data_IF_651972880977
#
_entry.id   IF_651972880977
#
_cell.length_a   1.000
_cell.length_b   1.000
_cell.length_c   1.000
_cell.angle_alpha   90.00
_cell.angle_beta   90.00
_cell.angle_gamma   90.00
#
_symmetry.space_group_name_H-M   'P 1'
#
loop_
_entity.id
_entity.type
_entity.pdbx_description
1 polymer ?
#
# COMPACT_ATOMS: atom_id res chain seq x y z
N UNK A 1 -4.28 -8.18 -7.20
CA UNK A 1 -3.90 -6.31 -6.57
C UNK A 1 -5.06 -5.25 -7.27
N UNK A 2 -4.66 -4.65 -6.19
CA UNK A 2 -5.82 -3.82 -6.21
C UNK A 2 -5.28 -1.50 -5.95
N UNK A 3 -5.59 -1.00 -6.47
CA UNK A 3 -5.20 0.12 -6.36
C UNK A 3 -6.89 1.27 -6.38
N UNK A 4 -6.71 1.69 -4.60
CA UNK A 4 -7.91 2.21 -3.87
C UNK A 4 -8.00 3.90 -3.84
N UNK A 5 -8.59 4.40 -4.33
CA UNK A 5 -8.55 5.74 -3.49
C UNK A 5 -8.91 5.93 -2.26
N UNK A 6 -8.46 6.96 -1.61
CA UNK A 6 -8.64 7.18 -0.25
C UNK A 6 -8.28 8.71 -0.12
N UNK A 7 -9.39 8.55 1.16
CA UNK A 7 -9.30 9.63 1.90
C UNK A 7 -9.95 9.69 3.42
N UNK A 8 -9.54 10.65 4.24
CA UNK A 8 -9.65 10.42 5.83
C UNK A 8 -11.00 9.50 5.95
N UNK A 9 -11.64 9.55 5.00
CA UNK A 9 -12.90 9.30 5.38
C UNK A 9 -13.53 7.68 4.87
N UNK A 10 -13.22 7.45 3.71
CA UNK A 10 -13.56 6.43 2.81
C UNK A 10 -11.87 6.38 1.67
N UNK A 11 -12.35 4.85 1.42
CA UNK A 11 -11.69 4.40 0.69
C UNK A 11 -12.37 2.96 -0.25
N UNK A 12 -11.95 3.22 -1.77
CA UNK A 12 -12.94 2.22 -2.44
C UNK A 12 -11.40 1.95 -3.49
N UNK A 13 -11.42 0.36 -3.47
CA UNK A 13 -10.90 0.08 -5.00
C UNK A 13 -11.60 1.01 -6.39
N UNK A 14 -10.64 0.96 -7.23
CA UNK A 14 -10.89 1.69 -8.33
C UNK A 14 -10.52 0.94 -9.58
N UNK A 15 -9.38 -0.10 -9.23
CA UNK A 15 -9.08 -0.62 -10.66
C UNK A 15 -8.66 -2.35 -9.30
N UNK A 16 -8.88 -3.24 -10.62
CA UNK A 16 -8.12 -4.53 -9.49
C UNK A 16 -7.58 -5.42 -11.00
N UNK A 17 -6.68 -6.36 -10.55
CA UNK A 17 -6.58 -7.25 -11.46
C UNK A 17 -5.98 -8.39 -10.53
N UNK A 18 -6.09 -9.68 -11.18
CA UNK A 18 -5.04 -10.78 -11.09
C UNK A 18 -4.07 -10.77 -11.25
N UNK A 19 -3.19 -11.23 -9.89
CA UNK A 19 -1.84 -10.91 -10.21
C UNK A 19 -1.46 -12.25 -10.92
N UNK A 20 -0.97 -12.77 -11.58
CA UNK A 20 -0.59 -14.24 -12.35
C UNK A 20 1.16 -14.38 -12.08
N UNK A 21 1.08 -15.13 -11.45
CA UNK A 21 2.77 -15.64 -11.02
C UNK A 21 3.46 -16.01 -12.35
N UNK A 22 5.01 -15.89 -12.20
CA UNK A 22 5.75 -16.07 -13.47
C UNK A 22 5.25 -17.71 -13.83
N UNK A 23 5.61 -18.85 -13.06
CA UNK A 23 4.75 -20.09 -13.46
C UNK A 23 3.54 -20.45 -14.22
N UNK A 24 2.47 -19.39 -13.78
CA UNK A 24 1.50 -19.30 -14.34
C UNK A 24 1.25 -19.05 -15.74
N UNK A 25 2.01 -18.14 -15.69
CA UNK A 25 2.02 -17.40 -17.19
C UNK A 25 2.93 -17.63 -17.99
N UNK A 26 3.86 -18.81 -17.96
CA UNK A 26 4.36 -19.73 -18.93
C UNK A 26 3.60 -21.17 -18.89
N UNK A 27 2.49 -21.50 -18.39
CA UNK A 27 1.83 -22.61 -18.77
C UNK A 27 0.89 -22.30 -19.51
N UNK A 28 0.92 -22.55 -20.63
CA UNK A 28 -0.14 -22.82 -21.27
C UNK A 28 -1.45 -23.32 -21.56
N UNK A 29 -0.96 -24.44 -20.95
CA UNK A 29 -2.21 -25.98 -20.65
C UNK A 29 -3.06 -24.85 -19.70
N UNK A 30 -2.30 -24.60 -18.23
CA UNK A 30 -3.11 -23.61 -17.13
C UNK A 30 -3.92 -22.78 -17.78
N UNK A 31 -3.15 -21.82 -18.50
CA UNK A 31 -3.79 -20.40 -18.91
C UNK A 31 -4.93 -20.93 -20.02
N UNK A 32 -4.80 -21.98 -20.86
CA UNK A 32 -6.27 -22.10 -21.72
C UNK A 32 -7.46 -22.40 -20.90
N UNK A 33 -6.88 -23.67 -19.55
CA UNK A 33 -8.00 -24.75 -18.52
C UNK A 33 -8.21 -23.21 -17.79
N UNK A 34 -7.83 -22.15 -17.72
CA UNK A 34 -8.53 -21.09 -16.91
C UNK A 34 -8.88 -20.61 -17.71
N UNK A 35 -9.07 -20.27 -18.91
CA UNK A 35 -9.29 -18.67 -19.35
C UNK A 35 -8.91 -17.76 -19.58
N UNK A 36 -7.64 -17.40 -19.40
CA UNK A 36 -6.62 -16.67 -19.46
C UNK A 36 -6.56 -15.88 -20.92
N UNK A 37 -6.92 -14.54 -21.28
CA UNK A 37 -6.43 -14.02 -22.28
C UNK A 37 -5.56 -14.22 -23.14
N UNK A 38 -4.83 -14.09 -23.71
CA UNK A 38 -3.74 -14.11 -24.51
C UNK A 38 -3.15 -13.13 -24.22
N UNK A 39 -3.66 -11.75 -24.14
CA UNK A 39 -2.77 -10.52 -23.93
C UNK A 39 -2.48 -10.37 -22.82
N UNK A 40 -2.91 -10.90 -22.14
CA UNK A 40 -2.30 -10.86 -20.30
C UNK A 40 -1.03 -11.91 -20.04
N UNK A 41 0.04 -10.85 -19.92
CA UNK A 41 1.49 -11.71 -20.12
C UNK A 41 1.73 -11.29 -18.64
N UNK A 42 2.78 -11.88 -18.15
CA UNK A 42 3.43 -11.81 -16.97
C UNK A 42 3.51 -10.22 -16.76
N UNK A 43 3.74 -10.09 -15.20
CA UNK A 43 4.01 -8.19 -15.23
C UNK A 43 4.13 -8.88 -13.34
N UNK A 44 5.55 -7.96 -13.04
CA UNK A 44 6.11 -7.98 -11.46
C UNK A 44 5.03 -6.95 -10.87
N UNK A 45 4.36 -7.06 -9.54
CA UNK A 45 3.36 -6.53 -8.73
C UNK A 45 3.71 -4.83 -8.43
N UNK A 46 4.89 -4.28 -8.89
CA UNK A 46 5.51 -3.35 -9.15
C UNK A 46 5.25 -2.41 -10.38
N UNK A 47 5.33 -3.37 -11.21
CA UNK A 47 4.93 -2.85 -12.68
C UNK A 47 3.51 -2.55 -12.85
N UNK A 48 2.60 -3.89 -12.31
CA UNK A 48 0.99 -3.58 -12.35
C UNK A 48 0.26 -2.40 -11.19
N UNK A 49 1.23 -2.51 -10.48
CA UNK A 49 1.13 -0.99 -9.49
C UNK A 49 0.87 0.09 -9.95
N UNK A 50 2.22 0.05 -11.12
CA UNK A 50 2.30 1.43 -11.54
C UNK A 50 1.43 1.75 -13.07
N UNK A 51 0.96 0.55 -13.81
CA UNK A 51 0.18 0.51 -14.60
C UNK A 51 -1.63 1.25 -14.21
N UNK A 52 -1.76 0.56 -13.46
CA UNK A 52 -3.09 0.97 -12.09
C UNK A 52 -2.96 2.45 -11.86
N UNK A 53 -1.79 2.97 -11.47
CA UNK A 53 -1.88 4.58 -11.30
C UNK A 53 -2.04 5.29 -12.83
N UNK A 54 -0.86 4.71 -13.16
CA UNK A 54 -0.93 5.59 -14.82
C UNK A 54 -2.51 6.10 -15.68
N UNK A 55 -3.08 4.52 -15.50
CA UNK A 55 -4.83 4.14 -15.72
C UNK A 55 -5.60 4.99 -14.81
N UNK A 56 -5.13 5.23 -13.91
CA UNK A 56 -6.03 6.61 -13.17
C UNK A 56 -5.86 7.94 -13.15
N UNK A 57 -4.45 8.12 -13.46
CA UNK A 57 -4.20 9.46 -14.10
C UNK A 57 -4.79 9.86 -15.73
N UNK A 58 -4.84 9.12 -16.42
CA UNK A 58 -5.33 9.28 -18.06
C UNK A 58 -7.12 8.90 -17.55
N UNK A 59 -7.80 8.46 -16.89
CA UNK A 59 -9.27 9.12 -16.61
C UNK A 59 -9.55 10.00 -15.79
N UNK A 60 -8.09 10.58 -15.22
CA UNK A 60 -8.56 12.00 -14.67
C UNK A 60 -9.36 11.33 -12.87
N UNK A 61 -8.65 10.35 -12.46
CA UNK A 61 -9.19 10.17 -11.36
C UNK A 61 -8.63 10.85 -10.21
N UNK A 62 -9.02 11.90 -9.24
CA UNK A 62 -8.39 12.42 -7.94
C UNK A 62 -7.45 11.90 -7.64
N UNK A 63 -6.52 12.54 -6.89
CA UNK A 63 -4.94 11.89 -6.07
C UNK A 63 -3.74 12.61 -6.70
N UNK A 64 -3.62 13.28 -5.53
CA UNK A 64 -1.92 13.73 -5.38
C UNK A 64 -0.70 13.24 -5.29
N UNK A 65 -1.64 11.80 -4.17
CA UNK A 65 0.23 11.14 -3.43
C UNK A 65 -0.64 9.61 -3.44
N UNK A 66 0.36 8.69 -3.83
CA UNK A 66 0.36 7.44 -4.29
C UNK A 66 1.08 6.66 -3.01
N UNK A 67 0.14 5.96 -2.19
CA UNK A 67 0.51 5.31 -0.72
C UNK A 67 1.10 3.73 -0.99
N UNK A 68 1.99 3.34 -1.01
CA UNK A 68 2.93 2.17 -1.43
C UNK A 68 3.19 1.61 -0.44
N UNK A 69 3.32 0.29 -0.46
CA UNK A 69 3.47 -0.69 1.00
C UNK A 69 5.03 -1.24 0.32
N UNK A 70 5.33 -1.47 1.62
CA UNK A 70 7.02 -2.37 2.07
C UNK A 70 7.10 -3.05 1.23
N UNK A 71 6.46 -3.77 0.79
CA UNK A 71 6.78 -5.34 -0.20
C UNK A 71 7.14 -4.31 -1.97
N UNK A 72 6.92 -3.33 -2.13
CA UNK A 72 6.81 -2.53 -3.26
C UNK A 72 7.32 -1.29 -3.52
N UNK A 73 7.71 -0.60 -2.02
CA UNK A 73 7.87 1.11 -1.83
C UNK A 73 9.77 0.49 -1.95
N UNK A 74 10.35 -0.14 -1.49
CA UNK A 74 11.85 -0.90 -2.50
C UNK A 74 12.07 -0.43 -3.98
N UNK A 75 10.96 -0.78 -4.55
CA UNK A 75 11.47 -0.58 -6.49
C UNK A 75 11.78 0.40 -6.99
N UNK A 76 12.47 1.00 -6.65
CA UNK A 76 13.16 2.27 -7.57
C UNK A 76 12.43 2.91 -8.85
N UNK A 77 11.89 1.64 -9.75
CA UNK A 77 11.55 1.53 -11.31
C UNK A 77 9.97 2.30 -10.50
N UNK A 78 9.41 1.86 -9.84
CA UNK A 78 7.87 2.40 -9.36
C UNK A 78 8.08 3.25 -8.96
N UNK A 79 8.95 3.73 -7.69
CA UNK A 79 8.89 5.20 -7.40
C UNK A 79 9.17 6.26 -8.51
N UNK A 80 10.15 6.19 -9.15
CA UNK A 80 10.57 7.09 -10.56
C UNK A 80 9.06 7.10 -11.34
N UNK A 81 8.55 6.14 -11.66
CA UNK A 81 7.57 6.28 -12.14
C UNK A 81 6.09 6.82 -11.82
N UNK A 82 6.00 6.65 -10.27
CA UNK A 82 4.78 7.46 -9.73
C UNK A 82 5.10 8.92 -9.54
N UNK A 83 6.51 9.39 -9.79
CA UNK A 83 7.12 10.96 -9.82
C UNK A 83 7.02 11.75 -11.30
N UNK A 84 7.30 10.66 -12.46
CA UNK A 84 7.23 11.20 -13.46
C UNK A 84 5.73 11.10 -13.95
N UNK A 85 4.90 10.41 -13.25
CA UNK A 85 3.15 11.25 -13.45
C UNK A 85 2.76 12.14 -12.67
N UNK A 86 3.76 12.94 -12.47
CA UNK A 86 3.74 14.62 -11.68
C UNK A 86 2.93 13.93 -9.93
N UNK A 87 3.01 12.60 -9.60
CA UNK A 87 2.43 12.41 -8.49
C UNK A 87 4.00 12.11 -7.59
N UNK A 88 3.23 12.60 -5.91
CA UNK A 88 3.70 11.94 -4.81
C UNK A 88 3.69 10.79 -4.35
N UNK A 89 4.41 10.56 -3.30
CA UNK A 89 4.30 9.21 -2.88
C UNK A 89 4.66 9.23 -1.11
N UNK A 90 4.05 8.24 -0.27
CA UNK A 90 4.60 7.78 0.60
C UNK A 90 4.34 6.14 0.43
N UNK A 91 5.86 5.66 0.14
CA UNK A 91 6.33 3.97 0.36
C UNK A 91 6.99 3.69 1.70
N UNK A 92 6.20 2.67 1.92
CA UNK A 92 6.93 1.79 2.70
C UNK A 92 8.28 1.26 2.99
N UNK A 93 9.30 1.00 3.30
CA UNK A 93 10.60 0.21 2.85
C UNK A 93 10.87 -0.50 3.85
N UNK A 94 11.60 -1.70 3.62
CA UNK A 94 12.14 -2.84 4.59
C UNK A 94 13.67 -2.08 4.79
N UNK A 95 14.00 -2.12 6.14
CA UNK A 95 14.94 -1.89 7.29
C UNK A 95 15.86 -1.52 6.46
N UNK A 96 16.32 -2.54 5.57
CA UNK A 96 17.99 -2.61 5.19
C UNK A 96 18.34 -2.08 3.77
N UNK A 97 17.38 -1.11 3.60
CA UNK A 97 17.54 -0.02 2.55
C UNK A 97 18.52 0.58 2.57
N UNK A 98 19.20 0.63 1.58
CA UNK A 98 20.55 1.66 1.65
C UNK A 98 20.07 3.48 1.62
N UNK A 99 20.62 4.05 2.36
CA UNK A 99 20.73 5.17 2.24
C UNK A 99 22.17 6.28 2.02
N UNK A 100 22.14 7.10 1.68
CA UNK A 100 23.84 8.12 1.85
C UNK A 100 23.62 8.90 3.31
N UNK A 101 24.82 8.53 4.11
CA UNK A 101 24.59 8.96 5.50
C UNK A 101 24.74 10.85 5.44
N UNK A 102 24.26 11.41 6.19
CA UNK A 102 24.20 12.61 6.69
C UNK A 102 25.20 13.52 6.13
N UNK A 103 24.98 14.59 5.31
CA UNK A 103 25.95 15.40 5.07
C UNK A 103 26.75 15.06 3.72
N UNK A 104 27.09 13.61 3.56
CA UNK A 104 27.16 13.21 2.29
C UNK A 104 26.78 13.52 0.91
N UNK A 105 27.57 13.67 0.04
CA UNK A 105 26.64 14.20 -1.35
C UNK A 105 26.62 12.28 -1.96
N UNK A 106 25.65 12.09 -2.60
CA UNK A 106 25.65 10.99 -3.88
C UNK A 106 26.84 11.20 -4.99
N UNK A 107 27.54 9.75 -4.84
CA UNK A 107 28.37 9.99 -5.41
C UNK A 107 28.22 8.47 -6.23
N UNK A 108 29.30 8.22 -7.38
CA UNK A 108 29.08 6.46 -7.48
C UNK A 108 29.25 5.73 -7.17
N UNK A 109 28.13 5.05 -7.48
CA UNK A 109 27.41 4.03 -6.52
C UNK A 109 28.27 2.59 -6.77
N UNK A 110 28.94 2.34 -5.79
CA UNK A 110 29.66 1.04 -5.72
C UNK A 110 29.71 -0.25 -7.18
N UNK A 111 30.26 -0.23 -7.52
CA UNK A 111 30.77 -1.64 -8.31
C UNK A 111 29.51 -3.10 -7.70
N UNK A 112 29.28 -3.56 -8.55
CA UNK A 112 28.81 -5.17 -8.16
C UNK A 112 29.85 -5.59 -7.57
N UNK A 113 29.87 -6.09 -6.43
CA UNK A 113 30.66 -6.97 -5.36
C UNK A 113 31.42 -6.19 -4.42
N UNK A 114 31.42 -4.68 -4.09
CA UNK A 114 31.65 -3.95 -3.80
C UNK A 114 31.52 -3.61 -1.99
N UNK A 115 31.96 -4.89 -1.76
CA UNK A 115 31.03 -4.74 0.23
C UNK A 115 31.03 -3.05 0.40
N UNK A 116 30.10 -2.65 0.94
CA UNK A 116 29.91 -1.43 1.64
C UNK A 116 30.48 -0.32 1.09
N UNK A 117 29.94 0.59 0.14
CA UNK A 117 30.46 2.03 0.19
C UNK A 117 30.39 2.43 1.47
N UNK A 118 31.68 3.24 1.69
CA UNK A 118 31.96 4.11 3.29
C UNK A 118 31.01 4.92 3.71
N UNK A 119 30.39 5.71 2.56
CA UNK A 119 29.64 6.61 2.79
C UNK A 119 27.77 6.28 2.66
N UNK A 120 27.41 5.04 3.00
CA UNK A 120 25.76 4.38 2.48
C UNK A 120 25.70 3.82 4.21
N UNK A 121 24.82 3.75 4.77
CA UNK A 121 23.83 3.04 5.83
C UNK A 121 22.89 2.74 5.76
N UNK A 122 22.34 1.45 5.94
CA UNK A 122 21.05 1.29 6.61
C UNK A 122 20.42 1.92 6.86
N UNK A 123 18.59 2.05 6.09
CA UNK A 123 17.47 3.03 7.24
C UNK A 123 17.62 2.48 8.66
N UNK A 124 17.86 0.97 9.40
CA UNK A 124 17.77 0.91 10.44
C UNK A 124 19.33 1.24 11.27
N UNK A 125 20.31 1.23 10.51
CA UNK A 125 21.45 1.41 11.08
C UNK A 125 21.59 3.15 11.61
N UNK A 126 21.06 4.14 10.72
CA UNK A 126 20.46 5.63 10.79
C UNK A 126 20.03 5.92 11.89
N UNK A 127 18.42 4.83 11.74
CA UNK A 127 17.80 5.24 12.71
C UNK A 127 18.41 5.18 14.28
N UNK A 128 18.71 3.81 14.46
CA UNK A 128 19.31 3.43 15.80
C UNK A 128 20.56 4.55 16.53
N UNK A 129 21.30 5.38 15.38
CA UNK A 129 22.40 5.87 15.46
C UNK A 129 21.82 7.75 15.38
N UNK A 130 20.42 7.83 15.75
CA UNK A 130 19.43 9.13 16.17
C UNK A 130 19.79 9.61 17.18
N UNK A 131 19.68 11.10 17.66
CA UNK A 131 19.87 11.23 19.11
C UNK A 131 18.51 11.26 19.68
N UNK A 132 18.34 11.08 21.01
CA UNK A 132 17.10 11.33 21.66
C UNK A 132 16.27 12.53 20.98
N UNK A 133 16.76 13.59 20.42
CA UNK A 133 16.05 15.26 20.43
C UNK A 133 15.33 14.68 18.83
N UNK A 134 15.50 13.96 18.04
CA UNK A 134 15.05 13.52 16.95
C UNK A 134 13.88 12.93 17.09
N UNK A 135 13.70 12.29 17.76
CA UNK A 135 12.38 11.74 18.36
C UNK A 135 11.49 12.26 18.91
N UNK A 136 9.95 12.24 18.52
CA UNK A 136 8.53 12.71 18.90
C UNK A 136 7.90 11.90 19.04
N UNK A 137 7.19 12.16 20.04
CA UNK A 137 5.86 11.12 20.08
C UNK A 137 4.69 11.88 19.58
N UNK A 138 4.16 11.95 18.49
CA UNK A 138 2.77 12.02 17.58
C UNK A 138 1.74 10.60 17.90
N UNK A 139 0.59 11.41 18.12
CA UNK A 139 -0.53 10.64 18.26
C UNK A 139 -1.60 10.71 16.89
N UNK A 140 -1.88 9.67 16.82
CA UNK A 140 -2.97 9.53 15.36
C UNK A 140 -4.52 9.19 15.57
N UNK A 141 -5.37 8.64 14.72
CA UNK A 141 -6.16 7.97 15.25
C UNK A 141 -6.34 7.09 13.65
N UNK A 142 -6.78 5.95 13.98
CA UNK A 142 -7.09 4.82 12.99
C UNK A 142 -8.82 4.16 13.65
N UNK A 143 -9.42 5.06 13.06
CA UNK A 143 -10.71 5.24 13.20
C UNK A 143 -11.83 5.72 13.84
N UNK A 144 -12.29 5.36 14.88
CA UNK A 144 -13.29 6.44 15.82
C UNK A 144 -12.95 6.24 17.29
N UNK A 145 -12.50 4.70 17.34
CA UNK A 145 -11.96 4.54 18.74
C UNK A 145 -10.93 5.11 19.93
N UNK A 146 -9.83 5.19 19.48
CA UNK A 146 -8.71 5.40 20.28
C UNK A 146 -7.45 6.06 19.56
N UNK A 147 -6.98 6.97 20.53
CA UNK A 147 -5.99 7.39 19.61
C UNK A 147 -4.44 6.74 19.78
N UNK A 148 -3.98 6.36 19.25
CA UNK A 148 -2.47 5.71 18.97
C UNK A 148 -1.65 6.43 18.97
N UNK A 149 -0.35 6.27 19.92
CA UNK A 149 0.71 6.54 19.70
C UNK A 149 2.10 5.88 19.33
N UNK A 150 3.05 6.93 18.80
CA UNK A 150 4.73 6.23 18.70
C UNK A 150 5.40 7.35 18.62
N UNK A 151 6.84 6.70 18.47
CA UNK A 151 8.19 7.58 18.59
C UNK A 151 7.84 7.76 16.53
N UNK A 152 8.49 8.76 16.69
CA UNK A 152 9.07 9.02 15.02
C UNK A 152 9.72 10.03 15.09
N UNK A 153 10.61 9.55 14.23
CA UNK A 153 12.06 10.61 13.74
C UNK A 153 11.32 11.17 12.33
N UNK A 154 11.96 12.11 11.64
CA UNK A 154 12.11 12.48 10.30
C UNK A 154 13.40 12.95 9.71
N UNK A 155 13.95 12.65 8.71
CA UNK A 155 15.46 13.10 8.22
C UNK A 155 15.10 13.33 6.73
N UNK A 156 16.17 14.25 6.30
CA UNK A 156 15.82 14.07 4.57
C UNK A 156 17.16 12.97 4.10
N UNK A 157 16.98 12.32 3.26
CA UNK A 157 17.93 11.57 2.95
C UNK A 157 18.04 11.46 1.32
N UNK A 158 18.79 10.68 0.90
CA UNK A 158 19.62 10.43 -1.00
C UNK A 158 19.17 8.62 -0.78
N UNK A 159 18.49 8.36 -1.78
CA UNK A 159 18.36 6.82 -1.38
C UNK A 159 19.32 6.17 -2.29
N UNK A 160 20.53 4.97 -1.88
CA UNK A 160 21.40 4.68 -2.98
C UNK A 160 21.22 3.68 -3.61
N UNK A 161 20.56 3.82 -4.59
CA UNK A 161 20.05 3.23 -5.56
C UNK A 161 20.90 3.12 -6.96
N UNK A 162 21.03 1.74 -7.30
CA UNK A 162 21.96 1.53 -8.80
C UNK A 162 20.81 2.20 -10.24
N UNK A 163 19.57 2.57 -9.74
CA UNK A 163 19.51 3.14 -11.15
C UNK A 163 19.06 4.51 -10.91
N UNK A 164 19.76 5.82 -9.72
CA UNK A 164 19.78 6.53 -10.75
C UNK A 164 21.45 7.27 -10.83
N UNK A 165 21.53 6.44 -11.57
CA UNK A 165 22.45 7.06 -12.66
C UNK A 165 22.83 7.90 -13.50
N UNK A 166 21.49 8.45 -13.92
CA UNK A 166 20.92 9.58 -15.15
C UNK A 166 20.07 10.91 -14.56
N UNK A 167 19.91 10.71 -13.31
CA UNK A 167 19.45 11.99 -12.78
C UNK A 167 19.59 12.25 -11.70
N UNK A 168 19.56 13.57 -10.98
CA UNK A 168 20.06 14.49 -10.28
C UNK A 168 19.51 13.65 -8.82
N UNK A 169 20.10 12.69 -7.74
CA UNK A 169 19.43 12.42 -7.09
C UNK A 169 18.29 12.89 -5.99
N UNK A 170 17.38 12.69 -6.20
CA UNK A 170 15.94 13.92 -5.46
C UNK A 170 16.24 13.14 -3.99
N UNK A 171 16.41 14.25 -3.28
CA UNK A 171 16.15 14.04 -1.39
C UNK A 171 14.95 13.88 -1.15
N UNK A 172 14.90 12.73 -0.74
CA UNK A 172 13.21 12.53 -0.19
C UNK A 172 13.05 12.60 1.30
N UNK A 173 12.07 12.48 1.79
CA UNK A 173 11.92 12.60 3.80
C UNK A 173 12.06 11.15 3.95
N UNK A 174 12.44 10.64 5.02
CA UNK A 174 12.86 9.67 5.59
C UNK A 174 12.21 9.34 6.85
N UNK A 175 10.58 8.83 7.12
CA UNK A 175 10.05 8.68 8.14
C UNK A 175 10.06 7.44 8.61
N UNK A 176 10.58 7.97 9.98
CA UNK A 176 10.52 6.15 10.91
C UNK A 176 9.99 6.21 12.52
N UNK A 177 9.51 4.99 12.69
CA UNK A 177 8.44 4.69 13.66
C UNK A 177 9.25 3.60 14.67
N UNK A 178 8.96 4.32 16.12
CA UNK A 178 9.52 3.97 16.92
C UNK A 178 8.78 3.48 17.83
N UNK A 179 7.32 2.13 18.24
CA UNK A 179 6.62 2.32 19.12
C UNK A 179 7.11 1.85 20.01
N UNK A 180 6.15 2.63 21.41
CA UNK A 180 7.19 2.26 22.71
C UNK A 180 6.95 0.77 22.89
N UNK A 181 7.91 -0.13 23.46
CA UNK A 181 8.12 -1.21 24.17
C UNK A 181 8.96 -2.21 23.33
N UNK A 182 9.26 -1.79 22.06
CA UNK A 182 9.60 -1.98 21.35
C UNK A 182 11.07 -2.03 21.27
N UNK A 183 12.17 -2.94 20.52
CA UNK A 183 13.60 -2.31 20.76
C UNK A 183 14.16 -2.16 19.89
N UNK A 184 13.71 -1.62 18.91
CA UNK A 184 13.81 -1.25 17.63
C UNK A 184 13.07 -0.56 16.97
N UNK A 185 13.43 0.51 16.03
CA UNK A 185 12.37 0.72 14.98
C UNK A 185 11.79 -0.40 14.18
N UNK A 186 10.34 -0.11 13.66
CA UNK A 186 9.49 -1.09 13.65
C UNK A 186 9.12 -0.76 11.74
N UNK A 187 8.56 0.62 11.34
CA UNK A 187 8.51 1.01 10.39
C UNK A 187 9.14 2.27 9.77
N UNK A 188 9.48 2.11 8.49
CA UNK A 188 10.25 3.22 7.41
C UNK A 188 9.68 3.26 6.27
N UNK A 189 9.37 4.63 6.10
CA UNK A 189 8.80 4.97 4.80
C UNK A 189 9.48 6.11 3.87
N UNK A 190 9.89 6.10 2.65
CA UNK A 190 10.16 7.08 2.06
C UNK A 190 9.29 8.42 1.25
N UNK A 191 9.03 9.31 1.29
CA UNK A 191 8.30 10.10 0.82
C UNK A 191 8.77 11.35 -0.06
N UNK A 192 8.41 11.97 -1.07
CA UNK A 192 8.13 12.72 -1.86
C UNK A 192 7.73 14.11 -1.59
N UNK A 193 6.82 14.28 -0.25
CA UNK A 193 5.88 15.52 -0.05
C UNK A 193 7.20 16.67 0.26
N UNK A 194 6.19 17.66 0.58
CA UNK A 194 6.69 19.28 0.15
C UNK A 194 7.61 18.87 1.39
N UNK A 195 8.74 19.78 1.29
CA UNK A 195 10.03 19.97 2.42
C UNK A 195 9.11 20.78 3.37
N UNK A 196 8.46 21.64 3.15
CA UNK A 196 7.31 22.62 4.30
C UNK A 196 6.36 21.50 4.82
N UNK A 197 6.22 19.88 4.71
CA UNK A 197 5.32 19.82 4.97
C UNK A 197 5.37 19.54 6.64
N UNK A 198 4.02 19.88 7.74
CA UNK A 198 4.31 19.37 8.71
C UNK A 198 5.03 17.86 9.18
N UNK A 199 5.06 17.69 10.35
CA UNK A 199 5.73 16.53 11.21
C UNK A 199 4.04 15.69 11.38
N UNK A 200 3.06 16.49 11.87
CA UNK A 200 2.15 15.95 12.21
C UNK A 200 1.48 15.35 10.29
N UNK A 201 1.56 15.98 9.79
CA UNK A 201 0.95 15.80 7.93
C UNK A 201 1.51 14.39 7.82
N UNK A 202 2.91 14.32 7.65
CA UNK A 202 3.64 13.53 7.30
C UNK A 202 3.79 11.84 8.00
N UNK A 203 3.31 11.87 8.98
CA UNK A 203 3.02 10.69 9.82
C UNK A 203 1.00 10.43 9.41
N UNK A 204 0.44 11.11 9.55
CA UNK A 204 -1.03 11.00 9.36
C UNK A 204 -1.09 10.36 7.88
N UNK A 205 0.17 11.06 6.47
CA UNK A 205 -0.10 10.19 5.41
C UNK A 205 0.19 9.05 5.45
N UNK A 206 1.66 9.12 5.99
CA UNK A 206 2.30 7.10 6.12
C UNK A 206 0.86 6.46 7.15
N UNK A 207 0.27 6.74 8.10
CA UNK A 207 -1.04 6.24 8.51
C UNK A 207 -1.92 5.71 8.09
N UNK A 208 -2.22 6.86 6.99
CA UNK A 208 -3.71 6.38 6.01
C UNK A 208 -3.72 5.52 5.61
N UNK A 209 -2.87 4.32 4.90
CA UNK A 209 -3.17 3.03 4.76
C UNK A 209 -3.73 2.21 5.46
N UNK A 210 -3.61 1.95 6.65
CA UNK A 210 -4.61 1.63 7.36
C UNK A 210 -6.21 0.93 7.20
N UNK A 211 -6.37 2.57 6.41
CA UNK A 211 -8.03 2.31 6.21
C UNK A 211 -8.41 1.29 4.77
N UNK A 212 -7.56 1.26 4.01
CA UNK A 212 -7.26 0.31 3.34
C UNK A 212 -7.49 -0.96 3.09
N UNK A 213 -6.82 -1.22 4.38
CA UNK A 213 -6.37 -2.67 5.04
C UNK A 213 -7.45 -3.16 5.51
N UNK A 214 -8.31 -2.06 5.97
CA UNK A 214 -9.90 -2.16 6.58
C UNK A 214 -10.76 -2.52 5.97
N UNK A 215 -11.09 -1.49 4.74
CA UNK A 215 -12.09 -1.32 3.85
C UNK A 215 -11.94 -2.52 3.04
N UNK A 216 -10.32 -3.65 2.64
CA UNK A 216 -9.91 -4.61 1.85
C UNK A 216 -10.60 -5.91 2.81
N UNK A 217 -10.70 -5.80 3.99
CA UNK A 217 -11.13 -6.45 4.94
C UNK A 217 -12.78 -6.91 5.32
N UNK A 218 -13.51 -5.29 5.39
CA UNK A 218 -14.63 -5.68 4.98
C UNK A 218 -15.11 -5.86 3.40
N UNK A 219 -14.52 -5.88 2.53
CA UNK A 219 -14.72 -5.95 1.34
C UNK A 219 -14.34 -7.66 1.49
N UNK A 220 -13.62 -8.05 1.69
CA UNK A 220 -13.32 -9.96 1.58
C UNK A 220 -14.67 -10.50 2.71
N UNK A 221 -15.05 -9.96 3.94
CA UNK A 221 -15.74 -10.45 4.93
C UNK A 221 -17.03 -10.28 4.73
N UNK A 222 -17.45 -9.27 4.43
CA UNK A 222 -18.76 -8.41 4.45
C UNK A 222 -19.63 -8.46 2.96
N UNK A 223 -18.92 -8.37 1.98
CA UNK A 223 -19.27 -8.53 0.62
C UNK A 223 -18.85 -9.56 -0.47
N UNK A 224 -17.76 -10.41 0.60
CA UNK A 224 -17.75 -11.78 0.07
C UNK A 224 -16.51 -12.05 -1.09
N UNK A 225 -15.95 -11.03 -1.43
CA UNK A 225 -14.59 -11.12 -2.18
C UNK A 225 -13.94 -12.28 -1.76
N UNK A 226 -13.74 -12.45 -0.62
CA UNK A 226 -12.93 -13.80 -0.32
C UNK A 226 -13.74 -15.30 -0.75
N UNK A 227 -14.85 -15.25 -1.15
CA UNK A 227 -16.06 -16.57 -0.94
C UNK A 227 -15.77 -16.78 -2.55
N UNK A 228 -14.85 -16.31 -3.41
CA UNK A 228 -15.05 -17.36 -4.95
C UNK A 228 -14.24 -18.24 -5.06
N UNK A 229 -14.75 -19.35 -5.14
CA UNK A 229 -14.66 -20.79 -5.32
C UNK A 229 -13.70 -21.25 -6.72
N UNK A 230 -14.23 -20.27 -7.54
CA UNK A 230 -13.81 -20.84 -9.15
C UNK A 230 -12.68 -20.86 -9.65
N UNK A 231 -12.26 -21.41 -10.79
CA UNK A 231 -11.14 -21.33 -11.22
C UNK A 231 -10.46 -21.01 -12.74
N UNK A 232 -11.45 -20.41 -12.82
CA UNK A 232 -11.66 -19.25 -14.17
C UNK A 232 -11.45 -17.99 -13.94
N UNK A 233 -10.86 -17.67 -15.12
CA UNK A 233 -10.22 -15.83 -15.12
C UNK A 233 -11.56 -15.19 -15.25
N UNK A 234 -12.29 -15.58 -15.96
CA UNK A 234 -13.51 -14.72 -16.14
C UNK A 234 -14.12 -14.46 -14.73
N UNK A 235 -14.62 -15.53 -14.61
CA UNK A 235 -15.30 -15.83 -13.27
C UNK A 235 -15.40 -15.14 -11.93
N UNK A 236 -13.96 -15.16 -12.06
CA UNK A 236 -13.15 -14.18 -10.55
C UNK A 236 -13.19 -13.06 -11.17
N UNK A 237 -13.04 -12.75 -12.19
CA UNK A 237 -13.42 -10.78 -12.47
C UNK A 237 -14.90 -10.66 -12.28
N UNK A 238 -15.44 -11.36 -12.83
CA UNK A 238 -16.77 -11.08 -12.34
C UNK A 238 -17.45 -11.10 -10.93
N UNK A 239 -16.78 -11.95 -10.29
CA UNK A 239 -17.33 -12.23 -8.99
C UNK A 239 -16.28 -10.65 -8.63
N UNK A 240 -15.36 -10.74 -8.69
CA UNK A 240 -14.65 -9.40 -8.36
C UNK A 240 -15.15 -7.68 -8.17
N UNK A 241 -15.69 -7.97 -9.59
CA UNK A 241 -16.80 -6.53 -9.96
C UNK A 241 -17.59 -6.26 -9.43
N UNK A 242 -18.59 -7.50 -9.51
CA UNK A 242 -19.58 -7.23 -8.75
C UNK A 242 -19.46 -6.97 -6.66
N UNK A 243 -18.57 -7.89 -6.23
CA UNK A 243 -18.16 -7.30 -5.11
C UNK A 243 -17.55 -5.67 -4.63
N UNK A 244 -16.68 -5.78 -5.66
CA UNK A 244 -16.01 -4.22 -5.52
C UNK A 244 -17.49 -3.08 -5.91
N UNK A 245 -18.28 -2.94 -6.68
CA UNK A 245 -19.42 -2.33 -7.10
C UNK A 245 -20.30 -2.38 -5.54
N UNK A 246 -20.94 -3.52 -5.07
CA UNK A 246 -21.59 -3.75 -4.03
C UNK A 246 -20.88 -2.62 -2.85
N UNK A 247 -19.89 -2.52 -2.48
CA UNK A 247 -18.64 -2.33 -1.83
C UNK A 247 -18.78 -0.69 -2.27
N UNK A 248 -18.44 0.00 -3.47
CA UNK A 248 -18.81 1.14 -4.17
C UNK A 248 -19.98 1.93 -3.57
N UNK A 249 -21.23 0.93 -3.57
CA UNK A 249 -22.39 1.63 -3.29
C UNK A 249 -22.72 1.59 -1.39
N UNK A 250 -22.03 0.95 -1.05
CA UNK A 250 -22.36 1.23 0.66
C UNK A 250 -21.75 2.13 0.80
N UNK A 251 -20.04 2.26 0.78
CA UNK A 251 -19.39 3.30 1.28
C UNK A 251 -19.99 4.66 0.36
N UNK A 252 -20.75 4.89 -0.91
CA UNK A 252 -21.53 6.32 -1.10
C UNK A 252 -22.80 6.11 -0.12
N UNK A 253 -23.63 5.32 0.11
CA UNK A 253 -24.85 5.19 0.95
C UNK A 253 -24.06 6.13 2.63
N UNK A 254 -23.21 5.42 2.58
CA UNK A 254 -22.45 5.83 4.13
C UNK A 254 -22.25 7.23 4.34
N UNK A 255 -21.86 7.75 2.98
CA UNK A 255 -20.94 9.23 2.97
C UNK A 255 -22.76 10.12 2.83
N UNK A 256 -23.43 9.66 2.08
CA UNK A 256 -24.64 10.06 2.50
C UNK A 256 -25.95 10.33 3.38
N UNK A 257 -25.69 9.24 3.95
CA UNK A 257 -27.22 9.35 4.69
C UNK A 257 -26.06 9.49 6.32
N UNK A 258 -25.86 10.83 6.82
CA UNK A 258 -24.90 10.91 8.53
C UNK A 258 -25.71 10.00 9.40
N UNK A 259 -25.10 9.40 10.19
CA UNK A 259 -25.36 8.76 11.10
C UNK A 259 -26.18 9.76 11.84
N UNK A 260 -27.43 9.20 12.16
CA UNK A 260 -28.65 9.46 13.14
C UNK A 260 -28.43 9.30 14.41
N UNK A 261 -27.85 10.23 14.83
CA UNK A 261 -28.07 10.53 16.49
C UNK A 261 -26.50 10.18 17.43
N UNK A 262 -25.81 10.42 18.39
CA UNK A 262 -24.99 10.09 19.22
C UNK A 262 -24.44 8.70 19.00
N UNK A 263 -23.21 8.63 17.98
CA UNK A 263 -22.74 7.18 18.11
C UNK A 263 -23.69 5.83 18.31
N UNK A 264 -24.43 5.58 17.42
CA UNK A 264 -24.86 4.01 16.40
C UNK A 264 -23.79 3.81 15.92
N UNK A 265 -22.78 2.98 16.41
CA UNK A 265 -21.86 1.92 15.77
C UNK A 265 -23.04 1.55 14.26
N UNK A 266 -22.31 2.29 12.95
CA UNK A 266 -23.27 1.63 11.97
C UNK A 266 -22.46 0.49 11.90
N UNK A 267 -23.65 -0.76 12.81
CA UNK A 267 -23.27 -2.32 11.88
C UNK A 267 -24.40 -2.02 10.29
N UNK A 268 -23.21 -2.44 9.65
CA UNK A 268 -23.33 -3.25 8.23
C UNK A 268 -25.32 -3.51 8.74
N UNK A 269 -26.14 -3.37 7.77
CA UNK A 269 -27.54 -4.18 7.96
C UNK A 269 -26.68 -5.73 7.46
N UNK A 270 -26.55 -6.68 8.41
CA UNK A 270 -26.34 -7.56 8.09
C UNK A 270 -27.44 -8.66 6.82
N UNK A 271 -26.97 -8.32 5.33
CA UNK A 271 -27.61 -8.84 4.72
C UNK A 271 -28.08 -10.17 4.93
N UNK A 272 -29.72 -10.21 4.99
CA UNK A 272 -30.09 -11.75 5.05
C UNK A 272 -29.97 -12.32 4.23
N UNK A 273 -28.99 -13.39 4.46
CA UNK A 273 -28.19 -14.49 3.72
C UNK A 273 -29.83 -15.01 3.08
N UNK A 274 -30.29 -15.33 1.67
CA UNK A 274 -31.52 -16.80 2.36
C UNK A 274 -31.01 -17.81 2.44
N UNK A 275 -31.94 -18.14 3.35
CA UNK A 275 -31.93 -20.31 3.53
C UNK A 275 -31.63 -20.80 2.99
N UNK A 276 -32.17 -20.83 1.27
CA UNK A 276 -31.33 -21.20 0.43
C UNK A 276 -29.67 -21.44 0.15
N UNK A 277 -29.07 -20.89 1.05
CA UNK A 277 -27.32 -20.99 0.61
C UNK A 277 -27.15 -21.40 2.19
N UNK A 278 -27.11 -22.10 2.87
CA UNK A 278 -26.68 -23.21 3.61
C UNK A 278 -26.15 -24.13 2.92
N UNK A 279 -24.88 -24.53 3.14
CA UNK A 279 -24.43 -25.68 2.92
C UNK A 279 -25.29 -26.79 3.79
N UNK A 280 -25.90 -27.71 3.10
CA UNK A 280 -26.01 -28.90 4.11
C UNK A 280 -24.68 -29.49 4.55
N UNK A 281 -25.25 -29.78 5.91
CA UNK A 281 -24.05 -30.11 6.62
C UNK A 281 -23.79 -31.81 6.51
N UNK A 282 -22.26 -32.11 6.02
CA UNK A 282 -22.29 -33.70 5.97
C UNK A 282 -22.24 -33.96 7.73
N UNK A 283 -23.16 -34.55 8.04
CA UNK A 283 -22.67 -35.39 9.19
C UNK A 283 -22.17 -36.72 8.87
N UNK A 284 -20.54 -35.84 9.69
CA UNK A 284 -19.50 -37.68 9.32
C UNK A 284 -19.78 -37.91 10.99
N UNK A 285 -21.04 -39.05 10.66
CA UNK A 285 -21.51 -40.57 11.80
C UNK A 285 -20.01 -41.17 12.18
N UNK A 286 -20.23 -40.89 13.12
CA UNK A 286 -18.82 -41.97 14.07
C UNK A 286 -18.25 -42.97 13.31
#
# INVERSE_FOLDING_TARGET
MTLSLANRRASLPVAYRLYLPNAWAEDDDRRAKAGVPEAITFKTKPQIALEQIRWACEVGLPGSMALVDAGYGHDSKLRAGITELGKRYVAGIQPQMLVWKPGKRPGRTPKKGQRDAPDTTSVKDLALGLRARAWRTIQWREGSNEWLSSRFARLRVHVASSHERACEPIQEWLLIEWPEGEKEPTKYWLSTLPSSITFRDLVDAAKLRWRIERDYQELKQEVGLGHYEGRGWRGFHHHATMCIAAYGFLVSERETIPPSGPRAAARLPQLAVPDSYRPRGSSIAT
#
